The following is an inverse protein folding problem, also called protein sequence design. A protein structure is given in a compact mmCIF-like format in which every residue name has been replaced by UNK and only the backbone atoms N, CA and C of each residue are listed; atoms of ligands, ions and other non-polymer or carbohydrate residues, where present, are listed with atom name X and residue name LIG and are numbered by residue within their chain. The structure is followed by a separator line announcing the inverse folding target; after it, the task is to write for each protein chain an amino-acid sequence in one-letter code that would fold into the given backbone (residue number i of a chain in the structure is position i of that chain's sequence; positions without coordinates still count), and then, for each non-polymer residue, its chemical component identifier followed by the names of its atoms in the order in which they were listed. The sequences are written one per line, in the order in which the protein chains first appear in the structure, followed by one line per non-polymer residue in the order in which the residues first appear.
data_IF_136205152525
#
_entry.id   IF_136205152525
#
_cell.length_a   1.000
_cell.length_b   1.000
_cell.length_c   1.000
_cell.angle_alpha   90.00
_cell.angle_beta   90.00
_cell.angle_gamma   90.00
#
_symmetry.space_group_name_H-M   'P 1'
#
loop_
_entity.id
_entity.type
_entity.pdbx_description
1 polymer ?
#
# COMPACT_ATOMS: atom_id res chain seq x y z
N UNK A 1 15.30 -30.35 13.58
CA UNK A 1 13.64 -30.00 14.18
C UNK A 1 12.98 -29.10 13.15
N UNK A 2 11.32 -28.98 13.65
CA UNK A 2 11.71 -28.24 12.83
C UNK A 2 11.06 -26.62 13.30
N UNK A 3 11.32 -25.70 13.04
CA UNK A 3 11.34 -24.10 13.30
C UNK A 3 10.20 -24.00 12.63
N UNK A 4 9.10 -23.31 14.13
CA UNK A 4 7.78 -22.47 12.85
C UNK A 4 8.44 -21.02 12.52
N UNK A 5 7.41 -20.64 12.10
CA UNK A 5 8.22 -19.66 11.47
C UNK A 5 7.89 -17.99 12.21
N UNK A 6 7.06 -18.01 13.16
CA UNK A 6 7.06 -17.29 14.24
C UNK A 6 8.47 -16.98 15.28
N UNK A 7 8.97 -18.14 15.26
CA UNK A 7 10.45 -18.35 15.93
C UNK A 7 11.58 -17.42 15.68
N UNK A 8 11.36 -17.41 14.15
CA UNK A 8 12.59 -16.77 13.53
C UNK A 8 12.35 -14.72 13.73
N UNK A 9 13.96 -14.67 14.53
CA UNK A 9 13.54 -13.13 14.40
C UNK A 9 14.31 -12.15 13.13
N UNK A 10 13.80 -12.76 11.98
CA UNK A 10 14.41 -12.60 10.47
C UNK A 10 13.05 -12.37 9.64
N UNK A 11 13.50 -11.97 8.34
CA UNK A 11 12.63 -12.21 7.35
C UNK A 11 12.69 -13.46 7.23
N UNK A 12 11.02 -13.96 6.97
CA UNK A 12 11.01 -15.84 6.77
C UNK A 12 10.66 -15.49 5.17
N UNK A 13 10.53 -14.49 4.51
CA UNK A 13 9.76 -14.64 2.94
C UNK A 13 8.52 -13.91 3.45
N UNK A 14 7.29 -13.93 2.40
CA UNK A 14 6.31 -13.88 2.22
C UNK A 14 5.01 -15.04 2.21
N UNK A 15 3.72 -14.90 2.49
CA UNK A 15 2.63 -15.95 2.32
C UNK A 15 2.02 -15.15 0.95
N UNK A 16 1.50 -16.43 -0.14
CA UNK A 16 0.38 -15.60 -0.90
C UNK A 16 -0.96 -16.36 -0.57
N UNK A 17 -1.77 -15.36 -0.74
CA UNK A 17 -3.31 -15.58 -0.38
C UNK A 17 -4.07 -14.76 -1.65
N UNK A 18 -5.00 -15.68 -2.06
CA UNK A 18 -5.88 -15.77 -3.52
C UNK A 18 -7.52 -14.38 -2.80
N UNK A 19 -7.23 -13.50 -3.05
CA UNK A 19 -8.65 -13.03 -2.74
C UNK A 19 -9.79 -12.93 -4.09
N UNK A 20 -10.66 -13.35 -3.58
CA UNK A 20 -11.77 -13.92 -4.68
C UNK A 20 -12.85 -12.81 -4.51
N UNK A 21 -13.06 -11.99 -3.70
CA UNK A 21 -14.69 -11.21 -2.98
C UNK A 21 -14.39 -9.28 -3.70
N UNK A 22 -13.11 -9.26 -4.60
CA UNK A 22 -12.80 -7.91 -5.33
C UNK A 22 -11.70 -7.15 -4.67
N UNK A 23 -11.99 -5.67 -4.85
CA UNK A 23 -11.37 -4.33 -4.40
C UNK A 23 -12.32 -4.17 -3.28
N UNK A 24 -13.08 -4.38 -2.83
CA UNK A 24 -13.86 -3.62 -1.69
C UNK A 24 -14.06 -4.18 -0.43
N UNK A 25 -14.00 -5.82 -1.05
CA UNK A 25 -13.46 -6.60 0.22
C UNK A 25 -12.59 -6.45 1.03
N UNK A 26 -11.50 -6.72 -0.01
CA UNK A 26 -10.31 -6.41 0.74
C UNK A 26 -9.80 -5.13 1.09
N UNK A 27 -10.27 -4.13 0.91
CA UNK A 27 -10.24 -2.98 1.21
C UNK A 27 -11.30 -3.18 3.27
N UNK A 28 -12.20 -3.50 3.18
CA UNK A 28 -13.08 -3.34 4.32
C UNK A 28 -12.58 -5.20 5.32
N UNK A 29 -11.82 -5.70 4.64
CA UNK A 29 -11.25 -6.65 5.41
C UNK A 29 -10.00 -6.24 6.19
N UNK A 30 -9.23 -5.19 5.89
CA UNK A 30 -7.70 -4.44 5.75
C UNK A 30 -7.83 -3.47 6.74
N UNK A 31 -9.66 -2.30 6.88
CA UNK A 31 -10.06 -1.86 8.05
C UNK A 31 -10.74 -2.49 8.90
N UNK A 32 -10.99 -3.77 9.32
CA UNK A 32 -11.61 -4.67 10.31
C UNK A 32 -10.45 -5.36 10.98
N UNK A 33 -9.23 -5.69 10.35
CA UNK A 33 -7.88 -6.03 10.44
C UNK A 33 -6.83 -4.93 11.57
N UNK A 34 -7.45 -3.52 11.09
CA UNK A 34 -7.09 -2.40 11.83
C UNK A 34 -5.92 -1.79 11.19
N UNK A 35 -5.62 -2.61 9.86
CA UNK A 35 -4.62 -2.41 8.84
C UNK A 35 -4.40 -0.25 8.38
N UNK A 36 -3.35 0.17 8.22
CA UNK A 36 -3.39 1.44 7.37
C UNK A 36 -3.05 0.84 6.02
N UNK A 37 -4.22 1.38 5.70
CA UNK A 37 -4.97 1.24 4.04
C UNK A 37 -3.77 2.17 2.75
N UNK A 38 -2.84 2.11 2.34
CA UNK A 38 -2.03 2.81 0.92
C UNK A 38 -2.42 2.54 0.18
N UNK A 39 -3.71 2.90 -1.01
CA UNK A 39 -4.34 2.62 -1.99
C UNK A 39 -3.16 3.52 -3.22
N UNK A 40 -2.47 2.74 -4.14
CA UNK A 40 -1.72 3.42 -5.11
C UNK A 40 -2.49 3.71 -6.35
N UNK A 41 -2.10 4.93 -7.28
CA UNK A 41 -3.29 5.94 -8.03
C UNK A 41 -1.97 6.94 -8.73
N UNK A 42 -1.98 7.25 -10.10
CA UNK A 42 -1.45 8.40 -10.58
C UNK A 42 -2.07 9.45 -10.14
N UNK A 43 -3.45 9.49 -9.96
CA UNK A 43 -4.43 10.44 -9.95
C UNK A 43 -4.20 11.27 -8.25
N UNK A 44 -3.83 10.44 -7.26
CA UNK A 44 -3.58 10.10 -5.90
C UNK A 44 -2.58 11.46 -5.52
N UNK A 45 -2.70 11.84 -3.87
CA UNK A 45 -1.94 12.78 -3.70
C UNK A 45 -0.61 12.35 -3.78
N UNK A 46 0.36 13.46 -4.14
CA UNK A 46 1.78 13.16 -4.22
C UNK A 46 2.35 12.65 -3.18
N UNK A 47 3.21 11.96 -2.90
CA UNK A 47 3.75 11.16 -1.65
C UNK A 47 4.54 12.23 -1.02
N UNK A 48 5.24 12.82 -1.92
CA UNK A 48 6.21 14.40 -1.20
C UNK A 48 5.16 15.46 -0.68
N UNK A 49 3.77 15.65 -1.20
CA UNK A 49 3.51 16.27 -0.23
C UNK A 49 1.92 15.48 0.78
N UNK A 50 2.01 14.13 0.97
CA UNK A 50 1.36 13.77 1.95
C UNK A 50 2.44 13.30 2.92
N UNK A 51 3.99 13.42 3.02
CA UNK A 51 4.93 13.02 3.83
C UNK A 51 5.17 13.28 5.17
N UNK A 52 4.45 14.29 5.31
CA UNK A 52 4.43 14.13 7.22
C UNK A 52 2.99 13.45 7.79
N UNK A 53 2.32 13.78 7.00
CA UNK A 53 1.42 12.92 7.68
C UNK A 53 1.40 11.03 7.51
N UNK A 54 1.83 10.66 6.46
CA UNK A 54 2.51 9.38 5.98
C UNK A 54 3.36 8.87 6.81
N UNK A 55 3.83 9.86 7.71
CA UNK A 55 5.22 9.23 8.73
C UNK A 55 4.77 9.23 9.71
N UNK A 56 3.99 9.74 10.38
CA UNK A 56 2.85 10.13 11.30
C UNK A 56 2.38 8.44 11.34
N UNK A 57 1.07 8.43 10.18
CA UNK A 57 0.68 7.24 10.15
C UNK A 57 1.39 5.76 10.47
N UNK A 58 2.72 5.69 9.63
CA UNK A 58 3.51 4.84 9.36
C UNK A 58 4.27 4.16 10.89
N UNK A 59 4.01 5.34 11.65
CA UNK A 59 4.83 5.48 13.31
C UNK A 59 3.99 4.86 14.12
N UNK A 60 2.50 4.66 13.66
CA UNK A 60 1.65 4.46 14.75
C UNK A 60 1.01 2.66 14.19
N UNK A 61 1.07 2.50 13.00
CA UNK A 61 0.76 1.52 11.97
C UNK A 61 1.72 0.17 12.64
N UNK A 62 0.24 -0.71 13.07
CA UNK A 62 0.82 -2.44 13.35
C UNK A 62 1.20 -2.89 12.31
N UNK A 63 -0.01 -2.74 11.12
CA UNK A 63 0.15 -3.51 10.01
C UNK A 63 -0.14 -2.41 9.03
N UNK A 64 0.44 -2.56 7.49
CA UNK A 64 -0.17 -2.03 6.43
C UNK A 64 0.05 -2.36 5.40
N UNK A 65 -1.32 -2.27 4.84
CA UNK A 65 -1.73 -2.69 3.69
C UNK A 65 -1.53 -1.90 2.05
N UNK A 66 -0.50 -2.17 1.24
CA UNK A 66 -0.50 -1.28 0.12
C UNK A 66 -1.14 -1.91 -0.89
N UNK A 67 -1.73 -1.30 -1.96
CA UNK A 67 -2.43 -2.04 -2.91
C UNK A 67 -2.10 -0.93 -3.97
N UNK A 68 -2.13 -2.37 -5.06
CA UNK A 68 -1.64 -1.76 -6.27
C UNK A 68 -2.98 -1.82 -7.31
N UNK A 69 -2.98 -1.17 -8.46
CA UNK A 69 -3.78 -1.29 -9.60
C UNK A 69 -3.20 -2.51 -10.74
N UNK A 70 -4.12 -3.30 -11.24
CA UNK A 70 -3.54 -3.87 -12.58
C UNK A 70 -3.16 -3.03 -13.64
N UNK A 71 -2.14 -3.68 -14.47
CA UNK A 71 -1.75 -2.83 -15.94
C UNK A 71 -2.93 -2.55 -16.54
N UNK A 72 -4.73 -3.03 -16.80
CA UNK A 72 -5.42 -3.06 -17.01
C UNK A 72 -6.50 -2.02 -16.97
N UNK A 73 -5.91 -1.63 -15.88
CA UNK A 73 -7.36 -1.29 -14.59
C UNK A 73 -6.72 -0.70 -13.80
N UNK A 74 -7.11 0.89 -13.12
CA UNK A 74 -6.47 1.21 -11.94
C UNK A 74 -7.43 1.16 -10.80
N UNK A 75 -6.95 1.29 -9.41
CA UNK A 75 -7.45 0.96 -8.63
C UNK A 75 -9.71 2.03 -8.68
N UNK A 76 -9.50 3.25 -9.13
CA UNK A 76 -10.67 4.31 -8.97
C UNK A 76 -11.60 3.26 -9.84
N UNK A 77 -11.01 2.95 -11.19
CA UNK A 77 -11.57 2.07 -12.33
C UNK A 77 -12.64 0.85 -11.89
N UNK A 78 -11.45 0.32 -10.23
CA UNK A 78 -12.06 -1.47 -9.88
C UNK A 78 -13.27 -0.34 -8.72
N UNK A 79 -12.97 0.84 -7.71
CA UNK A 79 -13.86 1.05 -7.38
C UNK A 79 -14.97 1.54 -7.73
N UNK A 80 -15.01 2.32 -8.90
CA UNK A 80 -16.34 2.61 -9.75
C UNK A 80 -16.50 1.49 -10.53
N UNK A 81 -16.74 0.55 -11.06
CA UNK A 81 -16.77 -0.84 -10.98
C UNK A 81 -17.91 -1.61 -9.84
N UNK A 82 -16.93 -1.43 -9.03
CA UNK A 82 -17.37 -2.26 -7.53
C UNK A 82 -18.66 -1.35 -7.06
N UNK A 83 -18.67 0.46 -7.34
CA UNK A 83 -19.91 0.90 -6.57
C UNK A 83 -19.48 1.90 -5.69
N UNK A 84 -18.37 2.36 -5.27
CA UNK A 84 -17.68 2.65 -4.01
C UNK A 84 -16.39 4.06 -4.26
N UNK A 85 -16.69 4.58 -3.26
CA UNK A 85 -15.56 5.98 -3.58
C UNK A 85 -14.26 5.49 -2.90
N UNK A 86 -13.01 5.31 -3.59
CA UNK A 86 -11.53 4.38 -3.36
C UNK A 86 -11.32 5.11 -1.70
N UNK A 87 -11.39 6.35 -1.55
CA UNK A 87 -11.23 7.31 -0.79
C UNK A 87 -11.94 7.16 0.52
N UNK A 88 -13.15 6.72 0.18
CA UNK A 88 -14.20 6.26 1.52
C UNK A 88 -13.09 4.91 2.33
N UNK A 89 -12.68 3.96 1.96
CA UNK A 89 -12.21 3.03 2.45
C UNK A 89 -10.67 3.04 2.08
N UNK A 90 -10.13 3.72 1.42
CA UNK A 90 -8.49 4.25 1.78
C UNK A 90 -7.86 5.36 3.04
N UNK A 91 -6.86 4.66 3.89
CA UNK A 91 -6.43 6.20 4.59
C UNK A 91 -5.66 7.36 3.83
N UNK A 92 -4.83 7.02 2.89
CA UNK A 92 -4.42 7.67 1.68
C UNK A 92 -4.51 6.87 0.19
N UNK A 93 -4.69 7.66 -0.51
CA UNK A 93 -4.43 7.58 -1.88
C UNK A 93 -3.45 7.82 -2.56
N UNK A 94 -2.49 7.36 -3.15
CA UNK A 94 -0.76 8.24 -3.02
C UNK A 94 -0.79 7.99 -4.84
N UNK A 95 0.22 8.99 -5.18
CA UNK A 95 0.84 9.02 -6.39
C UNK A 95 2.36 8.99 -5.71
N UNK A 96 2.81 7.34 -6.01
CA UNK A 96 4.40 7.82 -5.95
C UNK A 96 5.40 7.60 -6.66
N UNK A 97 4.65 7.64 -7.99
CA UNK A 97 5.86 8.13 -8.86
C UNK A 97 5.68 9.34 -9.61
N UNK A 98 5.37 10.55 -9.05
CA UNK A 98 4.70 11.69 -9.51
C UNK A 98 5.73 11.99 -10.57
N UNK A 99 5.09 12.87 -11.67
CA UNK A 99 5.97 13.43 -13.16
C UNK A 99 6.71 12.03 -13.95
N UNK A 100 5.94 10.70 -13.74
CA UNK A 100 6.71 9.60 -14.57
C UNK A 100 6.85 9.47 -15.88
N UNK A 101 6.73 10.49 -16.54
CA UNK A 101 7.46 10.79 -18.02
C UNK A 101 7.13 9.24 -19.05
N UNK A 102 6.18 8.65 -18.95
CA UNK A 102 5.75 7.30 -19.64
C UNK A 102 4.66 7.53 -19.53
N UNK A 103 3.36 6.80 -20.14
CA UNK A 103 2.03 7.06 -20.17
C UNK A 103 1.43 5.97 -19.07
N UNK A 104 2.32 4.52 -18.98
CA UNK A 104 1.84 3.47 -17.52
C UNK A 104 3.43 3.20 -16.59
N UNK A 105 2.91 3.27 -15.67
CA UNK A 105 3.98 2.51 -15.22
C UNK A 105 3.80 1.22 -14.55
N UNK A 106 4.15 0.16 -14.52
CA UNK A 106 3.77 -1.40 -14.71
C UNK A 106 3.35 -1.61 -13.25
N UNK A 107 2.81 -2.78 -12.98
CA UNK A 107 2.53 -3.28 -10.95
C UNK A 107 3.93 -3.73 -10.92
N UNK A 108 5.08 -4.21 -11.21
CA UNK A 108 6.35 -4.74 -10.58
C UNK A 108 7.19 -3.22 -10.66
N UNK A 109 7.03 -2.17 -11.59
CA UNK A 109 7.68 -1.15 -11.45
C UNK A 109 7.46 -0.33 -9.75
N UNK A 110 6.11 -0.02 -10.18
CA UNK A 110 5.40 0.88 -9.22
C UNK A 110 5.16 0.07 -7.76
N UNK A 111 5.80 -1.31 -7.54
CA UNK A 111 5.64 -2.42 -6.37
C UNK A 111 6.85 -1.79 -5.57
N UNK A 112 8.38 -2.10 -6.73
CA UNK A 112 9.44 -1.85 -6.46
C UNK A 112 9.87 -0.48 -5.65
N UNK A 113 9.34 0.81 -6.60
CA UNK A 113 9.25 2.30 -6.18
C UNK A 113 8.93 2.54 -5.08
N UNK A 114 7.62 2.20 -5.16
CA UNK A 114 6.07 2.10 -3.60
C UNK A 114 7.25 1.97 -2.31
N UNK A 115 7.57 0.71 -2.29
CA UNK A 115 8.25 -0.04 -1.43
C UNK A 115 9.86 0.46 -1.10
N UNK A 116 9.96 1.33 -1.77
CA UNK A 116 11.63 1.74 -2.01
C UNK A 116 11.32 3.43 -1.09
N UNK A 117 10.29 4.09 -1.19
CA UNK A 117 9.73 5.60 -0.71
C UNK A 117 9.75 4.89 0.57
N UNK A 118 9.02 3.88 1.09
CA UNK A 118 7.93 3.66 2.40
C UNK A 118 8.97 3.13 3.33
N UNK A 119 9.94 2.42 2.84
CA UNK A 119 11.57 1.73 3.42
C UNK A 119 12.20 3.26 3.81
N UNK A 120 12.36 3.98 2.85
CA UNK A 120 12.98 5.58 3.49
C UNK A 120 12.15 6.21 4.47
N UNK A 121 10.79 6.04 4.32
CA UNK A 121 10.28 6.74 5.52
C UNK A 121 10.28 6.23 7.17
N UNK A 122 10.15 4.72 6.63
CA UNK A 122 10.16 4.06 7.92
C UNK A 122 11.33 4.44 8.73
N UNK A 123 12.75 4.19 7.72
CA UNK A 123 14.08 4.37 8.55
C UNK A 123 14.24 5.13 9.38
N UNK A 124 13.56 6.28 8.23
CA UNK A 124 13.79 8.23 9.38
C UNK A 124 12.74 8.02 10.48
N UNK A 125 11.89 6.94 10.71
CA UNK A 125 11.49 6.82 11.71
C UNK A 125 12.19 6.08 12.71
N UNK A 126 13.11 5.13 12.64
CA UNK A 126 13.66 4.34 13.94
C UNK A 126 14.89 5.38 13.99
N UNK A 127 15.38 6.75 13.26
CA UNK A 127 16.75 7.40 13.93
C UNK A 127 15.79 8.33 15.03
N UNK A 128 14.82 8.40 14.74
CA UNK A 128 14.09 9.50 15.98
C UNK A 128 13.81 9.22 17.52
N UNK A 129 13.63 8.10 17.73
CA UNK A 129 13.07 7.12 18.81
C UNK A 129 14.47 7.34 19.64
#
# INVERSE_FOLDING_TARGET
ERVEREDVPYYWGYRVEVVRNGLRELLLRGRREGALILCTSRLGRSIQEASSELEGALKLASEVLVVFGSPSEGLYDMARREGFELEGLCDFVLNTIPEQGVATVRTEEAVLATLALLNVSLLSVEHRG
#
